data_IF_986057796373
#
_entry.id   IF_986057796373
#
_cell.length_a   1.000
_cell.length_b   1.000
_cell.length_c   1.000
_cell.angle_alpha   90.00
_cell.angle_beta   90.00
_cell.angle_gamma   90.00
#
_symmetry.space_group_name_H-M   'P 1'
#
loop_
_entity.id
_entity.type
_entity.pdbx_description
1 polymer ?
#
# COMPACT_ATOMS: atom_id res chain seq x y z
N UNK A 1 -5.87 -4.17 19.14
CA UNK A 1 -6.31 -3.88 17.43
C UNK A 1 -7.37 -3.26 17.30
N UNK A 2 -8.14 -2.70 17.97
CA UNK A 2 -8.94 -0.99 18.12
C UNK A 2 -7.76 -0.24 18.05
N UNK A 3 -6.52 -0.19 18.23
CA UNK A 3 -5.61 1.24 18.45
C UNK A 3 -5.47 0.77 16.80
N UNK A 4 -4.45 -0.37 15.99
CA UNK A 4 -4.55 -0.70 15.11
C UNK A 4 -4.96 -0.21 14.38
N UNK A 5 -6.35 -0.39 14.17
CA UNK A 5 -6.82 -0.12 13.18
C UNK A 5 -7.79 1.47 12.98
N UNK A 6 -7.61 2.32 14.62
CA UNK A 6 -7.33 3.58 14.50
C UNK A 6 -6.58 4.23 14.07
N UNK A 7 -5.42 3.87 14.70
CA UNK A 7 -3.97 4.35 13.65
C UNK A 7 -3.97 4.44 12.74
N UNK A 8 -3.95 3.42 11.96
CA UNK A 8 -4.52 2.83 10.30
C UNK A 8 -5.53 4.02 9.50
N UNK A 9 -6.02 4.31 10.17
CA UNK A 9 -7.29 4.81 9.56
C UNK A 9 -6.95 6.45 9.27
N UNK A 10 -6.45 6.91 11.05
CA UNK A 10 -6.13 8.56 11.10
C UNK A 10 -4.88 8.44 10.03
N UNK A 11 -3.57 7.87 10.23
CA UNK A 11 -2.74 7.82 9.17
C UNK A 11 -3.03 8.21 7.61
N UNK A 12 -4.41 7.25 7.39
CA UNK A 12 -4.72 7.36 6.03
C UNK A 12 -5.33 8.67 5.81
N UNK A 13 -6.04 9.26 6.71
CA UNK A 13 -6.87 10.40 6.76
C UNK A 13 -6.06 11.38 6.68
N UNK A 14 -4.92 11.70 7.05
CA UNK A 14 -3.88 12.48 7.14
C UNK A 14 -2.89 12.62 5.99
N UNK A 15 -2.57 11.42 5.57
CA UNK A 15 -1.50 11.43 4.96
C UNK A 15 -1.86 10.68 3.36
N UNK A 16 -2.78 9.94 3.37
CA UNK A 16 -3.25 9.27 2.24
C UNK A 16 -3.48 10.01 0.73
N UNK A 17 -3.56 11.56 0.88
CA UNK A 17 -3.32 11.82 -0.36
C UNK A 17 -1.58 12.48 -0.57
N UNK A 18 -0.89 12.44 0.08
CA UNK A 18 0.58 11.92 0.14
C UNK A 18 1.05 10.44 -1.01
N UNK A 19 0.46 9.46 -0.69
CA UNK A 19 1.12 8.60 -1.22
C UNK A 19 0.54 8.13 -2.29
N UNK A 20 -1.05 8.88 -3.04
CA UNK A 20 -1.56 9.09 -4.13
C UNK A 20 -0.65 8.92 -5.23
N UNK A 21 -0.24 10.15 -5.81
CA UNK A 21 1.07 10.68 -5.88
C UNK A 21 2.29 9.31 -6.86
N UNK A 22 2.75 8.61 -5.42
CA UNK A 22 3.40 7.53 -5.73
C UNK A 22 3.14 6.54 -6.45
N UNK A 23 2.08 6.30 -6.00
CA UNK A 23 1.71 5.33 -6.57
C UNK A 23 1.07 5.26 -7.86
N UNK A 24 0.43 6.30 -8.45
CA UNK A 24 0.11 6.84 -9.31
C UNK A 24 1.55 6.78 -10.47
N UNK A 25 2.48 7.22 -9.93
CA UNK A 25 3.53 7.80 -10.74
C UNK A 25 4.42 5.83 -11.28
N UNK A 26 3.88 5.28 -10.25
CA UNK A 26 4.09 3.56 -11.23
C UNK A 26 3.58 3.06 -11.57
N UNK A 27 2.49 3.00 -11.39
CA UNK A 27 1.25 3.03 -12.58
C UNK A 27 1.13 3.40 -13.56
N UNK A 28 1.68 4.57 -13.68
CA UNK A 28 1.92 5.67 -14.92
C UNK A 28 2.87 4.89 -15.85
N UNK A 29 4.05 4.55 -15.25
CA UNK A 29 5.37 3.77 -15.62
C UNK A 29 4.72 2.50 -16.19
N UNK A 30 4.44 1.33 -15.60
CA UNK A 30 3.49 0.35 -15.92
C UNK A 30 2.02 0.28 -16.97
N UNK A 31 2.01 1.73 -18.12
CA UNK A 31 0.59 1.50 -18.52
C UNK A 31 -0.38 1.13 -17.90
N UNK A 32 -0.68 1.37 -16.44
CA UNK A 32 -1.88 1.60 -15.65
C UNK A 32 -2.78 2.32 -15.95
N UNK A 33 -3.40 2.96 -17.38
CA UNK A 33 -4.19 3.90 -17.41
C UNK A 33 -5.10 4.15 -16.16
N UNK A 34 -5.80 3.25 -15.20
CA UNK A 34 -6.53 3.82 -14.12
C UNK A 34 -6.42 2.92 -13.28
N UNK A 35 -7.12 3.44 -12.21
CA UNK A 35 -6.51 3.12 -10.70
C UNK A 35 -7.95 2.89 -10.27
N UNK A 36 -9.04 1.77 -10.00
CA UNK A 36 -10.07 2.38 -9.12
C UNK A 36 -10.17 2.50 -8.05
N UNK A 37 -11.22 3.21 -7.33
CA UNK A 37 -11.01 3.63 -5.94
C UNK A 37 -10.48 3.15 -4.72
N UNK A 38 -11.45 1.59 -4.94
CA UNK A 38 -10.61 0.63 -3.85
C UNK A 38 -9.20 0.12 -4.31
N UNK A 39 -9.07 -0.09 -5.25
CA UNK A 39 -7.59 -0.43 -5.41
C UNK A 39 -6.67 1.07 -5.07
N UNK A 40 -7.30 1.66 -4.64
CA UNK A 40 -6.15 3.07 -4.37
C UNK A 40 -6.14 3.07 -3.08
N UNK A 41 -7.86 3.12 -2.47
CA UNK A 41 -7.46 2.96 -0.99
C UNK A 41 -6.54 1.76 -0.28
N UNK A 42 -6.88 0.42 -0.93
CA UNK A 42 -6.10 -0.45 -0.32
C UNK A 42 -4.58 -0.36 -0.31
N UNK A 43 -4.21 0.53 -0.97
CA UNK A 43 -2.76 0.37 -1.72
C UNK A 43 -2.29 1.86 -0.52
N UNK A 44 -3.33 2.78 -0.14
CA UNK A 44 -2.78 4.01 0.47
C UNK A 44 -2.55 3.35 2.04
N UNK A 45 -4.05 2.27 2.78
CA UNK A 45 -3.59 1.36 3.33
C UNK A 45 -2.28 0.69 3.66
N UNK A 46 -2.04 -0.24 2.77
CA UNK A 46 -0.62 -0.93 3.03
C UNK A 46 0.08 -0.11 2.83
N UNK A 47 0.47 1.15 2.28
CA UNK A 47 1.50 2.32 2.47
C UNK A 47 1.75 2.93 3.95
N UNK A 48 0.07 2.91 4.60
CA UNK A 48 0.50 3.53 5.80
C UNK A 48 1.21 2.17 6.69
N UNK A 49 0.69 1.09 6.63
CA UNK A 49 0.70 -0.10 7.46
C UNK A 49 2.58 -0.20 7.70
N UNK A 50 3.21 -0.18 6.40
CA UNK A 50 4.13 -0.25 6.43
C UNK A 50 5.00 1.15 6.89
N UNK A 51 4.73 2.55 6.85
CA UNK A 51 5.44 3.40 7.56
C UNK A 51 5.16 2.99 9.18
N UNK A 52 3.99 2.82 9.56
CA UNK A 52 3.72 3.23 10.93
C UNK A 52 3.39 1.85 12.00
N UNK A 53 3.78 0.64 11.27
CA UNK A 53 4.19 -0.45 12.03
C UNK A 53 4.96 -1.08 11.42
N UNK A 54 6.16 -0.61 12.26
CA UNK A 54 7.81 -1.48 11.80
C UNK A 54 7.97 -2.61 11.97
N UNK A 55 6.63 -2.90 13.31
CA UNK A 55 7.24 -4.92 13.56
C UNK A 55 6.16 -5.71 12.75
N UNK A 56 5.51 -5.28 12.09
CA UNK A 56 4.96 -6.07 10.65
C UNK A 56 5.69 -5.79 9.60
N UNK A 57 6.07 -7.80 9.12
CA UNK A 57 6.89 -7.88 8.54
C UNK A 57 6.27 -6.92 6.81
N UNK A 58 6.92 -6.77 5.57
CA UNK A 58 6.11 -5.81 5.06
C UNK A 58 5.67 -7.56 4.11
N UNK A 59 5.90 -8.07 3.87
CA UNK A 59 5.16 -9.46 3.22
C UNK A 59 4.14 -9.85 3.46
N UNK A 60 3.92 -10.08 5.11
CA UNK A 60 2.55 -9.64 5.51
C UNK A 60 1.96 -8.96 5.13
N UNK A 61 2.31 -7.61 5.36
CA UNK A 61 1.60 -6.54 4.96
C UNK A 61 0.53 -6.58 3.14
N UNK A 62 1.61 -6.85 2.54
CA UNK A 62 1.51 -6.83 1.14
C UNK A 62 0.76 -7.79 0.80
N UNK A 63 0.75 -9.45 1.40
CA UNK A 63 0.35 -10.50 1.42
C UNK A 63 -1.33 -10.46 1.76
N UNK A 64 -1.56 -9.53 3.21
CA UNK A 64 -3.08 -9.05 3.33
C UNK A 64 -3.80 -8.03 2.50
N UNK A 65 -3.29 -7.22 1.88
CA UNK A 65 -4.20 -6.36 1.03
C UNK A 65 -4.52 -7.08 -0.41
N UNK A 66 -3.63 -8.18 -0.88
CA UNK A 66 -3.67 -8.58 -2.36
C UNK A 66 -5.01 -9.87 -1.87
N UNK A 67 -4.93 -10.30 -0.40
CA UNK A 67 -6.21 -11.02 -0.69
C UNK A 67 -7.60 -10.42 -0.32
N UNK A 68 -7.46 -9.37 0.09
CA UNK A 68 -8.50 -8.20 0.18
C UNK A 68 -8.96 -8.45 -1.09
N UNK A 69 -7.79 -7.43 -1.73
CA UNK A 69 -8.33 -7.22 -3.38
C UNK A 69 -8.93 -8.30 -3.95
N UNK A 70 -8.64 -9.43 -4.08
CA UNK A 70 -9.41 -10.52 -4.35
C UNK A 70 -10.88 -10.50 -4.18
N UNK A 71 -10.90 -10.14 -3.16
CA UNK A 71 -12.74 -10.08 -3.00
C UNK A 71 -13.22 -8.97 -3.41
N UNK A 72 -12.17 -7.82 -3.31
CA UNK A 72 -13.36 -6.55 -3.54
C UNK A 72 -12.53 -5.98 -4.53
N UNK A 73 -11.78 -6.65 -5.40
CA UNK A 73 -11.44 -5.42 -6.41
C UNK A 73 -11.66 -6.41 -8.27
N UNK A 74 -11.49 -5.58 -9.10
CA UNK A 74 -11.64 -6.52 -10.46
C UNK A 74 -10.77 -7.71 -10.39
N UNK A 75 -11.03 -8.38 -11.30
CA UNK A 75 -9.80 -9.54 -11.85
C UNK A 75 -8.84 -8.72 -12.37
N UNK A 76 -7.71 -9.85 -11.54
CA UNK A 76 -6.36 -9.17 -11.50
C UNK A 76 -6.05 -7.97 -11.26
N UNK A 77 -6.63 -7.30 -10.77
CA UNK A 77 -6.36 -5.81 -9.87
C UNK A 77 -5.00 -6.32 -9.17
N UNK A 78 -5.20 -7.54 -8.48
CA UNK A 78 -4.41 -7.86 -7.40
C UNK A 78 -2.98 -8.23 -8.08
N UNK A 79 -2.69 -8.35 -9.20
CA UNK A 79 -1.19 -8.44 -10.14
C UNK A 79 -0.53 -6.96 -10.23
N UNK A 80 -1.18 -5.95 -10.41
CA UNK A 80 -0.56 -4.78 -10.83
C UNK A 80 -0.32 -4.09 -9.29
N UNK A 81 -1.63 -4.37 -8.24
CA UNK A 81 -1.08 -4.22 -6.05
C UNK A 81 0.01 -4.48 -5.98
N UNK A 82 0.23 -5.91 -6.01
CA UNK A 82 1.48 -6.83 -6.17
C UNK A 82 2.58 -5.66 -6.11
N UNK A 83 2.87 -5.81 -8.10
CA UNK A 83 4.06 -4.99 -8.16
C UNK A 83 4.31 -3.68 -7.98
N UNK A 84 3.03 -2.61 -7.89
CA UNK A 84 3.12 -1.18 -6.99
C UNK A 84 3.58 -1.16 -5.63
N UNK A 85 3.16 -2.06 -4.82
CA UNK A 85 3.53 -1.98 -3.17
C UNK A 85 4.57 -2.87 -3.35
N UNK A 86 4.80 -3.89 -4.02
CA UNK A 86 6.63 -4.29 -4.01
C UNK A 86 7.81 -3.16 -3.89
N UNK A 87 7.25 -2.31 -5.57
CA UNK A 87 7.86 -1.47 -5.95
C UNK A 87 8.32 -0.47 -5.09
N UNK A 88 6.94 -0.04 -4.28
CA UNK A 88 7.18 1.49 -3.46
C UNK A 88 7.98 1.09 -2.10
N UNK A 89 8.03 -0.17 -1.65
CA UNK A 89 8.27 -1.01 -0.50
C UNK A 89 9.97 -1.00 -0.95
N UNK A 90 10.34 -1.43 -1.67
CA UNK A 90 12.04 -1.25 -2.42
C UNK A 90 12.17 -0.26 -2.21
N UNK A 91 11.79 1.34 -2.53
CA UNK A 91 12.27 2.49 -2.61
C UNK A 91 12.29 2.70 -0.92
N UNK A 92 11.14 2.77 -0.73
CA UNK A 92 11.14 3.32 1.03
C UNK A 92 12.16 2.79 1.66
N UNK A 93 12.22 1.23 1.32
CA UNK A 93 13.54 1.01 2.20
C UNK A 93 15.17 1.58 1.55
N UNK A 94 15.19 1.85 0.64
CA UNK A 94 16.55 2.16 0.06
C UNK A 94 16.69 3.94 0.42
N UNK A 95 15.42 4.39 0.41
CA UNK A 95 15.58 5.92 0.44
C UNK A 95 15.30 6.09 1.67
N UNK A 96 15.10 4.88 2.77
CA UNK A 96 15.52 5.70 4.18
C UNK A 96 13.57 5.93 4.72
N UNK A 97 12.79 6.24 4.21
CA UNK A 97 11.54 6.45 4.40
C UNK A 97 10.26 5.54 5.24
N UNK A 98 11.06 4.16 5.42
CA UNK A 98 10.28 3.37 6.22
C UNK A 98 11.42 2.47 6.58
N UNK A 99 11.21 1.76 8.13
CA UNK A 99 12.15 1.02 8.71
C UNK A 99 11.35 -0.08 8.89
N UNK A 100 12.14 -1.10 8.87
CA UNK A 100 11.40 -2.48 9.65
C UNK A 100 12.20 -2.86 10.44
N UNK A 101 11.71 -3.41 11.55
CA UNK A 101 12.30 -4.05 12.89
C UNK A 101 12.23 -5.80 12.56
N UNK A 102 13.74 -6.13 12.56
CA UNK A 102 13.88 -7.76 11.99
C UNK A 102 13.63 -8.61 13.73
#
# INVERSE_FOLDING_TARGET
EREFVAKLAHTVFLKGDQYEPMISKIASKWDVERINKMDMVLMKMAIAEFKEFPLIPLDVTINEYIEIAKYYSTEKSYIFINGILNKIAKDMLADGSMEKIK
#
